data_IF_262742863105
#
_entry.id   IF_262742863105
#
_cell.length_a   1.000
_cell.length_b   1.000
_cell.length_c   1.000
_cell.angle_alpha   90.00
_cell.angle_beta   90.00
_cell.angle_gamma   90.00
#
_symmetry.space_group_name_H-M   'P 1'
#
loop_
_entity.id
_entity.type
_entity.pdbx_description
1 polymer ?
#
# COMPACT_ATOMS: atom_id res chain seq x y z
N UNK A 1 19.53 1.40 -40.65
CA UNK A 1 19.91 2.18 -39.46
C UNK A 1 20.05 1.81 -38.49
N UNK A 2 20.18 0.71 -37.72
CA UNK A 2 18.86 0.06 -36.23
C UNK A 2 19.38 1.06 -35.29
N UNK A 3 18.39 1.90 -34.60
CA UNK A 3 18.32 2.59 -33.84
C UNK A 3 18.09 1.83 -32.43
N UNK A 4 19.80 1.70 -32.00
CA UNK A 4 19.62 0.86 -30.49
C UNK A 4 18.97 2.19 -29.31
N UNK A 5 17.77 1.85 -29.28
CA UNK A 5 17.32 2.73 -28.04
C UNK A 5 17.83 2.25 -26.81
N UNK A 6 18.86 2.87 -26.38
CA UNK A 6 19.70 2.67 -25.03
C UNK A 6 18.39 3.33 -24.23
N UNK A 7 18.09 2.21 -23.18
CA UNK A 7 17.60 2.94 -21.64
C UNK A 7 18.26 3.40 -21.11
N UNK A 8 17.94 4.71 -20.52
CA UNK A 8 18.37 6.11 -19.38
C UNK A 8 18.94 5.23 -18.02
N UNK A 9 18.08 4.22 -17.51
CA UNK A 9 18.63 3.65 -16.42
C UNK A 9 19.50 2.59 -16.46
N UNK A 10 20.40 2.63 -15.55
CA UNK A 10 21.36 1.54 -15.48
C UNK A 10 20.27 0.22 -14.65
N UNK A 11 20.37 -0.70 -15.55
CA UNK A 11 20.07 -2.14 -15.06
C UNK A 11 20.78 -2.88 -14.32
N UNK A 12 21.90 -3.17 -14.18
CA UNK A 12 22.26 -3.28 -12.87
C UNK A 12 21.68 -2.73 -11.52
N UNK A 13 22.27 -1.28 -11.32
CA UNK A 13 22.23 -0.59 -10.32
C UNK A 13 20.42 -0.60 -9.79
N UNK A 14 19.38 -0.63 -10.92
CA UNK A 14 17.82 -0.74 -10.88
C UNK A 14 17.98 -1.89 -9.87
N UNK A 15 18.11 -3.28 -10.49
CA UNK A 15 18.36 -4.66 -10.06
C UNK A 15 18.95 -4.45 -8.44
N UNK A 16 19.76 -4.18 -8.22
CA UNK A 16 20.48 -3.90 -7.09
C UNK A 16 20.53 -3.72 -5.85
N UNK A 17 19.78 -1.97 -6.03
CA UNK A 17 19.10 -1.08 -5.13
C UNK A 17 17.50 -2.05 -4.58
N UNK A 18 16.52 -2.95 -5.63
CA UNK A 18 15.45 -3.73 -5.48
C UNK A 18 16.36 -4.54 -4.35
N UNK A 19 17.15 -5.64 -5.08
CA UNK A 19 17.79 -6.66 -4.09
C UNK A 19 18.11 -6.48 -2.79
N UNK A 20 18.98 -5.09 -2.38
CA UNK A 20 19.51 -4.36 -0.81
C UNK A 20 18.37 -3.86 -0.30
N UNK A 21 17.20 -3.31 -0.70
CA UNK A 21 15.91 -2.92 -0.33
C UNK A 21 14.71 -3.94 0.51
N UNK A 22 14.68 -5.49 -0.44
CA UNK A 22 13.84 -6.46 -0.52
C UNK A 22 14.05 -7.39 0.34
N UNK A 23 15.68 -7.42 0.37
CA UNK A 23 16.20 -8.84 0.91
C UNK A 23 17.16 -8.30 1.78
N UNK A 24 17.18 -7.28 2.18
CA UNK A 24 17.49 -6.15 3.59
C UNK A 24 19.28 -6.76 3.38
N UNK A 25 19.45 -6.76 2.15
CA UNK A 25 21.42 -7.28 1.98
C UNK A 25 22.28 -6.47 2.60
N UNK A 26 22.73 -6.44 3.71
CA UNK A 26 23.71 -5.66 4.53
C UNK A 26 25.09 -5.54 3.72
N UNK A 27 25.58 -4.93 3.35
CA UNK A 27 27.29 -4.57 2.71
C UNK A 27 26.79 -3.58 1.60
N UNK A 28 27.62 -3.45 0.61
CA UNK A 28 28.19 -2.27 -0.26
C UNK A 28 28.54 -3.18 -1.41
N UNK A 29 28.00 -2.50 -2.64
CA UNK A 29 27.30 -2.62 -3.68
C UNK A 29 28.34 -2.06 -4.65
N UNK A 30 29.29 -1.76 -5.56
CA UNK A 30 29.60 -0.56 -6.26
C UNK A 30 29.97 -1.27 -7.88
N UNK A 31 29.44 -0.19 -8.50
CA UNK A 31 29.52 -0.60 -10.42
C UNK A 31 30.00 0.81 -10.78
N UNK A 32 30.11 0.48 -12.30
CA UNK A 32 30.89 1.36 -12.97
C UNK A 32 29.96 1.66 -14.36
N UNK A 33 29.94 2.77 -14.88
CA UNK A 33 28.48 3.05 -16.15
C UNK A 33 29.45 3.41 -17.15
N UNK A 34 29.08 3.86 -18.35
CA UNK A 34 29.87 4.81 -19.37
C UNK A 34 30.34 6.07 -18.85
N UNK A 35 30.67 6.38 -19.26
CA UNK A 35 32.26 7.72 -19.28
C UNK A 35 32.94 7.68 -18.01
N UNK A 36 33.01 6.90 -17.50
CA UNK A 36 33.73 6.32 -16.06
C UNK A 36 32.97 7.09 -14.72
N UNK A 37 31.77 6.98 -15.08
CA UNK A 37 30.48 7.10 -13.68
C UNK A 37 30.30 5.93 -13.10
N UNK A 38 30.46 6.19 -11.75
CA UNK A 38 30.74 4.79 -10.32
C UNK A 38 29.40 5.59 -9.89
N UNK A 39 28.97 4.31 -9.23
CA UNK A 39 28.17 4.30 -8.09
C UNK A 39 28.34 2.95 -6.78
N UNK A 40 27.77 3.58 -5.88
CA UNK A 40 27.69 2.83 -4.61
C UNK A 40 26.63 2.53 -3.76
N UNK A 41 26.18 1.29 -3.34
CA UNK A 41 24.91 1.66 -2.77
C UNK A 41 25.32 0.61 -1.30
N UNK A 42 24.94 1.03 -0.32
CA UNK A 42 25.86 0.88 0.85
C UNK A 42 24.29 0.93 1.53
N UNK A 43 24.13 -0.40 2.57
CA UNK A 43 22.86 -0.54 3.62
C UNK A 43 23.81 -0.77 4.97
N UNK A 44 23.15 0.61 5.87
CA UNK A 44 23.89 0.52 7.08
C UNK A 44 23.01 0.13 8.20
N UNK A 45 23.17 -1.31 8.95
CA UNK A 45 22.10 -1.74 9.53
C UNK A 45 21.93 -0.50 10.86
N UNK A 46 23.41 -0.35 11.26
CA UNK A 46 23.37 0.56 12.82
C UNK A 46 22.23 1.56 12.30
N UNK A 47 22.65 2.70 11.33
CA UNK A 47 21.64 3.47 11.18
C UNK A 47 20.43 3.77 10.47
N UNK A 48 19.83 1.70 10.15
CA UNK A 48 19.03 1.67 9.24
C UNK A 48 18.58 2.34 8.00
N UNK A 49 19.94 2.63 7.40
CA UNK A 49 19.66 3.40 5.98
C UNK A 49 20.33 2.56 5.04
N UNK A 50 19.85 3.37 3.44
CA UNK A 50 20.40 3.26 2.60
C UNK A 50 21.18 4.49 2.05
N UNK A 51 22.68 4.21 2.04
CA UNK A 51 23.28 5.45 0.86
C UNK A 51 23.79 4.84 -0.43
N UNK A 52 23.43 5.84 -1.19
CA UNK A 52 23.39 6.23 -2.80
C UNK A 52 24.83 7.07 -2.80
N UNK A 53 25.37 7.10 -3.34
CA UNK A 53 26.97 7.02 -3.74
C UNK A 53 27.32 7.86 -5.25
N UNK A 54 27.27 8.95 -6.17
CA UNK A 54 27.40 8.44 -6.99
C UNK A 54 28.80 9.56 -7.25
N UNK A 55 29.55 9.22 -8.68
CA UNK A 55 31.06 10.06 -9.13
C UNK A 55 31.06 10.01 -10.46
N UNK A 56 31.48 10.96 -11.10
CA UNK A 56 31.59 11.31 -12.33
C UNK A 56 32.63 12.11 -12.52
N UNK A 57 33.43 12.29 -14.14
CA UNK A 57 35.02 13.04 -13.64
C UNK A 57 34.55 14.42 -14.01
N UNK A 58 33.21 14.49 -14.53
CA UNK A 58 33.05 16.16 -14.74
C UNK A 58 32.04 16.89 -13.49
N UNK A 59 31.67 16.22 -12.39
CA UNK A 59 30.63 16.37 -11.65
C UNK A 59 30.63 17.95 -11.13
N UNK A 60 31.13 18.36 -10.87
CA UNK A 60 31.48 19.88 -10.66
C UNK A 60 31.43 21.15 -11.64
N UNK A 61 31.37 20.23 -12.51
CA UNK A 61 30.91 21.37 -13.53
C UNK A 61 29.72 21.42 -14.14
N UNK A 62 29.12 19.91 -14.07
CA UNK A 62 27.84 19.96 -14.29
C UNK A 62 26.52 20.05 -13.09
N UNK A 63 27.41 20.53 -11.82
CA UNK A 63 26.72 20.66 -10.41
C UNK A 63 26.78 22.20 -10.23
N UNK A 64 27.77 22.78 -10.73
CA UNK A 64 27.38 24.59 -10.49
C UNK A 64 26.49 25.17 -11.72
N UNK A 65 25.94 24.56 -12.63
CA UNK A 65 25.17 24.91 -13.62
C UNK A 65 23.45 24.79 -12.68
N UNK A 66 23.21 23.71 -12.08
CA UNK A 66 22.20 23.44 -11.50
C UNK A 66 21.87 22.10 -10.47
N UNK A 67 22.78 22.21 -10.29
CA UNK A 67 22.70 20.54 -9.29
C UNK A 67 21.75 21.16 -7.89
N UNK A 68 22.00 21.96 -7.71
CA UNK A 68 20.83 22.66 -6.03
C UNK A 68 19.68 22.64 -6.79
N UNK A 69 19.43 23.26 -7.78
CA UNK A 69 17.87 23.19 -8.74
C UNK A 69 17.33 21.84 -8.47
N UNK A 70 18.79 20.63 -8.98
CA UNK A 70 18.19 19.61 -9.28
C UNK A 70 17.52 19.03 -8.55
N UNK A 71 18.33 18.85 -7.35
CA UNK A 71 18.19 18.02 -6.00
C UNK A 71 17.49 18.65 -5.81
N UNK A 72 16.99 19.83 -5.18
CA UNK A 72 15.47 20.19 -4.82
C UNK A 72 14.38 19.92 -5.70
N UNK A 73 14.71 19.98 -6.73
CA UNK A 73 13.29 19.52 -7.56
C UNK A 73 13.05 18.15 -7.57
N UNK A 74 14.26 17.20 -7.50
CA UNK A 74 13.76 15.63 -7.92
C UNK A 74 14.09 14.73 -6.52
N UNK A 75 15.04 15.20 -5.77
CA UNK A 75 15.46 14.73 -4.43
C UNK A 75 15.59 14.95 -3.43
N UNK A 76 14.15 15.65 -2.81
CA UNK A 76 13.57 16.50 -1.44
C UNK A 76 13.38 15.71 -0.39
N UNK A 77 13.12 13.87 -0.65
CA UNK A 77 12.54 13.06 0.00
C UNK A 77 14.33 12.36 0.72
N UNK A 78 15.06 12.58 -0.16
CA UNK A 78 16.27 12.07 0.74
C UNK A 78 17.43 13.19 0.85
N UNK A 79 17.91 12.74 1.72
CA UNK A 79 19.26 13.37 2.33
C UNK A 79 20.49 13.50 2.02
N UNK A 80 20.88 15.07 1.70
CA UNK A 80 22.05 14.79 0.99
C UNK A 80 23.17 14.91 1.82
N UNK A 81 24.19 14.02 1.81
CA UNK A 81 25.17 14.19 2.74
C UNK A 81 26.12 14.97 2.31
N UNK A 82 26.76 15.72 3.84
CA UNK A 82 27.69 16.93 3.32
C UNK A 82 28.87 16.54 3.43
N UNK A 83 29.50 15.10 3.50
CA UNK A 83 30.67 14.64 3.46
C UNK A 83 30.20 13.45 2.45
N UNK A 84 30.57 13.60 1.09
CA UNK A 84 30.31 12.42 0.64
C UNK A 84 31.26 11.22 0.92
N UNK A 85 30.75 9.68 0.22
CA UNK A 85 31.51 8.41 0.60
C UNK A 85 32.90 8.77 0.02
N UNK A 86 33.75 8.61 -0.01
CA UNK A 86 34.95 8.49 -0.04
C UNK A 86 35.19 7.88 -1.48
N UNK A 87 35.73 8.74 -2.16
CA UNK A 87 36.04 8.74 -3.65
C UNK A 87 35.06 8.97 -4.64
N UNK A 88 33.55 9.79 -4.06
CA UNK A 88 32.52 9.98 -4.85
C UNK A 88 32.12 11.34 -4.51
N UNK A 89 31.34 11.52 -5.16
CA UNK A 89 31.05 13.24 -5.65
C UNK A 89 30.22 13.83 -4.54
N UNK A 90 29.01 12.86 -4.37
CA UNK A 90 27.42 12.93 -4.08
C UNK A 90 27.17 11.99 -3.32
N UNK A 91 26.57 11.86 -2.28
CA UNK A 91 25.93 10.80 -1.49
C UNK A 91 24.17 11.33 -1.05
N UNK A 92 23.53 10.48 -1.52
CA UNK A 92 22.06 10.34 -0.88
C UNK A 92 22.02 9.93 0.66
N UNK A 93 21.21 9.72 1.15
CA UNK A 93 20.87 8.94 2.10
C UNK A 93 19.28 9.31 2.25
N UNK A 94 18.88 7.83 2.52
CA UNK A 94 16.98 7.47 2.76
C UNK A 94 16.86 6.48 3.93
N UNK A 95 16.52 6.91 5.15
CA UNK A 95 16.15 5.89 5.84
C UNK A 95 15.00 5.12 5.35
N UNK A 96 15.20 3.48 5.75
CA UNK A 96 14.39 2.61 5.01
C UNK A 96 12.88 2.68 5.19
N UNK A 97 12.59 3.16 6.43
CA UNK A 97 10.81 3.54 6.46
C UNK A 97 10.66 4.58 5.83
N UNK A 98 11.28 5.38 5.13
CA UNK A 98 10.52 6.70 4.11
C UNK A 98 10.18 5.79 2.90
N UNK A 99 11.17 4.89 2.69
CA UNK A 99 11.17 4.10 1.28
C UNK A 99 10.23 2.73 0.99
N UNK A 100 9.69 1.82 2.30
CA UNK A 100 8.79 1.41 2.44
C UNK A 100 6.83 1.69 2.40
N UNK A 101 7.38 3.37 2.65
CA UNK A 101 5.99 4.13 2.62
C UNK A 101 5.57 4.35 1.32
N UNK A 102 6.88 4.98 0.36
CA UNK A 102 6.37 4.68 -1.26
C UNK A 102 6.65 4.00 -1.85
N UNK A 103 6.48 2.27 -1.13
CA UNK A 103 6.04 1.15 -1.93
C UNK A 103 4.98 0.66 -1.97
N UNK A 104 4.29 1.85 -2.24
CA UNK A 104 2.67 0.82 -2.24
C UNK A 104 2.63 -0.06 -4.01
N UNK A 105 3.48 -0.61 -3.94
CA UNK A 105 3.37 -1.71 -5.18
C UNK A 105 1.82 -2.38 -4.51
N UNK A 106 1.24 -2.80 -3.66
CA UNK A 106 0.18 -3.49 -3.42
C UNK A 106 -0.63 -2.57 -2.84
N UNK A 107 -1.73 -2.27 -4.19
CA UNK A 107 -3.10 -1.58 -4.20
C UNK A 107 -4.17 -2.72 -3.55
N UNK A 108 -4.65 -2.44 -1.97
CA UNK A 108 -5.80 -3.12 -1.36
C UNK A 108 -7.29 -2.68 -1.75
N UNK A 109 -7.83 -3.30 -1.90
CA UNK A 109 -9.46 -3.60 -2.24
C UNK A 109 -10.43 -4.37 -1.10
N UNK A 110 -11.16 -3.61 -0.54
CA UNK A 110 -12.11 -4.07 0.64
C UNK A 110 -13.61 -4.22 0.01
N UNK A 111 -13.85 -5.28 -0.32
CA UNK A 111 -15.66 -5.38 -0.24
C UNK A 111 -15.94 -5.89 0.63
N UNK A 112 -17.07 -5.05 1.12
CA UNK A 112 -17.94 -5.41 2.56
C UNK A 112 -19.44 -6.01 1.43
N UNK A 113 -19.71 -7.35 1.45
CA UNK A 113 -20.83 -8.34 0.83
C UNK A 113 -21.59 -8.49 2.03
N UNK A 114 -23.27 -8.51 1.73
CA UNK A 114 -24.09 -8.93 3.11
C UNK A 114 -24.75 -9.81 1.64
N UNK A 115 -25.60 -11.16 2.17
CA UNK A 115 -26.01 -12.07 2.10
C UNK A 115 -27.44 -12.46 2.53
N UNK A 116 -28.98 -11.90 1.97
CA UNK A 116 -30.25 -11.96 3.00
C UNK A 116 -30.61 -13.51 3.09
N UNK A 117 -30.67 -14.01 2.03
CA UNK A 117 -30.50 -15.87 1.87
C UNK A 117 -29.51 -16.58 2.46
N UNK A 118 -29.68 -17.58 3.39
CA UNK A 118 -28.79 -18.28 3.72
C UNK A 118 -28.10 -19.12 2.98
N UNK A 119 -28.91 -19.60 1.48
CA UNK A 119 -28.64 -20.66 0.66
C UNK A 119 -27.10 -19.45 -0.23
N UNK A 120 -27.83 -18.33 -0.69
CA UNK A 120 -26.54 -17.42 -0.83
C UNK A 120 -25.49 -17.43 -0.86
N UNK A 121 -25.93 -17.16 0.69
CA UNK A 121 -24.01 -16.86 1.53
C UNK A 121 -23.61 -17.99 1.61
N UNK A 122 -23.76 -19.47 1.18
CA UNK A 122 -23.38 -20.58 2.14
C UNK A 122 -22.63 -20.47 0.51
N UNK A 123 -23.61 -20.33 -0.97
CA UNK A 123 -22.86 -20.30 -1.83
C UNK A 123 -21.68 -19.89 -2.04
N UNK A 124 -21.68 -18.24 -1.98
CA UNK A 124 -20.74 -17.33 -1.34
C UNK A 124 -19.24 -17.23 -0.22
N UNK A 125 -19.74 -18.17 0.51
CA UNK A 125 -18.99 -18.77 1.25
C UNK A 125 -18.08 -19.71 0.49
N UNK A 126 -18.59 -20.91 0.11
CA UNK A 126 -17.76 -21.86 -0.76
C UNK A 126 -17.29 -20.98 -1.84
N UNK A 127 -17.61 -20.16 -2.48
CA UNK A 127 -16.81 -19.14 -3.70
C UNK A 127 -15.62 -18.42 -3.16
N UNK A 128 -15.75 -17.94 -1.83
CA UNK A 128 -14.97 -16.51 -1.48
C UNK A 128 -13.58 -17.73 -0.94
N UNK A 129 -13.66 -18.84 -0.16
CA UNK A 129 -12.87 -19.69 0.56
C UNK A 129 -12.06 -20.07 -1.07
N UNK A 130 -12.62 -20.38 -2.09
CA UNK A 130 -11.67 -21.07 -3.38
C UNK A 130 -10.99 -19.99 -3.95
N UNK A 131 -10.90 -18.68 -3.80
CA UNK A 131 -10.00 -17.50 -4.11
C UNK A 131 -9.34 -17.34 -3.54
N UNK A 132 -9.68 -17.23 -2.21
CA UNK A 132 -8.35 -17.77 -0.83
C UNK A 132 -7.30 -18.55 -1.59
N UNK A 133 -7.81 -19.66 -1.97
CA UNK A 133 -6.76 -21.02 -1.85
C UNK A 133 -5.98 -20.48 -3.40
N UNK A 134 -6.35 -19.79 -4.60
CA UNK A 134 -6.32 -19.21 -5.68
C UNK A 134 -4.72 -19.86 -5.99
N UNK A 135 -3.82 -19.35 -5.35
CA UNK A 135 -2.15 -19.64 -5.48
C UNK A 135 -1.96 -21.29 -5.62
N UNK A 136 -2.83 -22.17 -5.38
CA UNK A 136 -2.87 -23.53 -5.60
C UNK A 136 -2.24 -23.71 -6.56
N UNK A 137 -3.45 -22.73 -7.62
CA UNK A 137 -3.66 -23.31 -9.27
C UNK A 137 -3.23 -22.43 -9.97
N UNK A 138 -2.93 -21.11 -9.60
CA UNK A 138 -2.45 -19.83 -10.48
C UNK A 138 -1.06 -19.68 -9.74
N UNK A 139 -0.79 -19.77 -10.80
CA UNK A 139 1.19 -18.62 -10.22
C UNK A 139 1.11 -17.15 -10.33
N UNK A 140 1.45 -16.72 -8.89
CA UNK A 140 1.62 -15.32 -8.73
C UNK A 140 -0.14 -14.69 -8.80
N UNK A 141 -1.14 -15.48 -8.33
CA UNK A 141 -2.78 -14.26 -8.20
C UNK A 141 -2.32 -13.35 -7.22
N UNK A 142 -3.30 -12.06 -7.13
CA UNK A 142 -3.26 -11.28 -5.93
C UNK A 142 -3.39 -12.13 -4.92
N UNK A 143 -3.42 -11.30 -3.79
CA UNK A 143 -3.48 -12.18 -2.32
C UNK A 143 -5.15 -11.27 -1.92
N UNK A 144 -5.96 -12.54 -2.08
CA UNK A 144 -6.84 -12.68 -1.24
C UNK A 144 -7.12 -12.80 0.24
N UNK A 145 -7.52 -12.04 1.19
CA UNK A 145 -8.36 -12.32 2.65
C UNK A 145 -9.41 -12.28 2.59
N UNK A 146 -10.36 -13.04 3.29
CA UNK A 146 -11.47 -13.57 4.04
C UNK A 146 -11.52 -12.74 5.83
N UNK A 147 -12.52 -11.64 5.82
CA UNK A 147 -12.49 -10.93 7.49
C UNK A 147 -14.09 -12.05 7.42
N UNK A 148 -14.32 -13.01 8.79
CA UNK A 148 -15.34 -12.77 9.04
C UNK A 148 -16.02 -12.31 10.61
N UNK A 149 -16.61 -11.14 9.99
CA UNK A 149 -17.49 -10.80 11.37
C UNK A 149 -17.77 -11.59 12.30
N UNK A 150 -17.37 -11.99 13.30
CA UNK A 150 -18.02 -12.92 14.09
C UNK A 150 -19.15 -11.77 15.02
N UNK A 151 -20.46 -12.37 14.50
CA UNK A 151 -21.29 -11.87 15.58
C UNK A 151 -21.22 -12.47 16.94
N UNK A 152 -20.91 -11.27 17.77
CA UNK A 152 -21.34 -11.72 19.19
C UNK A 152 -22.90 -12.13 19.67
N UNK A 153 -23.26 -13.07 19.62
CA UNK A 153 -24.57 -13.20 20.30
C UNK A 153 -25.04 -12.79 21.26
N UNK A 154 -24.37 -12.01 21.93
CA UNK A 154 -24.69 -11.77 23.61
C UNK A 154 -25.97 -10.71 23.66
N UNK A 155 -26.83 -10.98 22.82
CA UNK A 155 -28.18 -10.24 23.55
C UNK A 155 -29.50 -10.66 22.79
N UNK A 156 -29.58 -12.13 23.47
CA UNK A 156 -30.75 -12.73 23.64
C UNK A 156 -30.84 -13.53 24.94
N UNK A 157 -31.50 -12.57 25.38
CA UNK A 157 -32.36 -13.29 26.66
C UNK A 157 -33.20 -12.27 27.07
N UNK A 158 -34.73 -11.93 26.15
CA UNK A 158 -35.83 -11.98 26.96
C UNK A 158 -36.98 -12.28 26.00
N UNK A 159 -37.68 -12.81 26.66
CA UNK A 159 -39.59 -13.41 26.41
C UNK A 159 -40.37 -12.63 25.50
N UNK A 160 -41.02 -13.14 24.60
CA UNK A 160 -42.34 -14.27 25.21
C UNK A 160 -42.56 -14.55 23.95
N UNK A 161 -43.72 -15.87 24.13
CA UNK A 161 -44.86 -16.21 22.68
C UNK A 161 -45.87 -15.43 22.36
N UNK A 162 -46.65 -15.73 21.21
CA UNK A 162 -47.75 -15.70 20.31
C UNK A 162 -48.19 -14.66 19.55
N UNK A 163 -48.85 -15.34 18.52
CA UNK A 163 -49.65 -14.72 17.45
C UNK A 163 -49.20 -14.67 16.18
N UNK A 164 -49.99 -15.28 15.34
CA UNK A 164 -49.84 -15.29 13.29
C UNK A 164 -51.02 -13.92 13.31
N UNK A 165 -50.14 -12.75 12.69
CA UNK A 165 -51.06 -12.27 11.76
C UNK A 165 -50.55 -11.41 10.78
N UNK A 166 -51.35 -12.16 9.49
CA UNK A 166 -50.45 -11.70 7.98
C UNK A 166 -51.23 -9.57 8.15
N UNK A 167 -50.16 -9.21 7.82
CA UNK A 167 -50.00 -7.72 7.04
C UNK A 167 -49.03 -7.31 6.34
N UNK A 168 -49.15 -7.41 4.71
CA UNK A 168 -48.30 -6.64 3.96
C UNK A 168 -48.10 -5.33 4.41
N UNK A 169 -47.47 -4.79 4.79
CA UNK A 169 -46.83 -3.32 4.83
C UNK A 169 -45.52 -3.87 4.13
N UNK A 170 -44.80 -2.73 3.45
CA UNK A 170 -43.35 -1.90 2.81
C UNK A 170 -43.12 -1.26 4.27
N UNK A 171 -42.56 -1.41 5.16
CA UNK A 171 -41.60 -0.69 6.20
C UNK A 171 -40.02 -1.04 5.60
N UNK A 172 -39.35 0.00 4.90
CA UNK A 172 -38.32 0.58 4.90
C UNK A 172 -37.76 0.79 6.26
N UNK A 173 -37.19 -0.35 6.90
CA UNK A 173 -36.73 -0.22 8.75
C UNK A 173 -35.23 0.48 8.20
N UNK A 174 -35.02 1.55 8.68
CA UNK A 174 -33.25 1.91 8.77
C UNK A 174 -32.70 0.98 9.40
N UNK A 175 -32.00 -0.10 9.19
CA UNK A 175 -31.05 -0.80 10.14
C UNK A 175 -29.76 0.13 10.27
N UNK A 176 -29.10 0.20 11.04
CA UNK A 176 -27.76 1.14 11.32
C UNK A 176 -27.07 -0.20 11.56
N UNK A 177 -25.83 0.38 11.00
CA UNK A 177 -24.64 -0.74 10.96
C UNK A 177 -23.38 -0.02 11.43
N UNK A 178 -22.95 -0.30 12.15
CA UNK A 178 -21.64 -0.08 12.88
C UNK A 178 -20.04 -0.62 12.41
N UNK A 179 -19.51 -0.05 11.48
CA UNK A 179 -18.03 -0.79 11.18
C UNK A 179 -17.44 -1.32 12.56
N UNK A 180 -16.75 -2.11 12.23
CA UNK A 180 -15.79 -3.02 12.94
C UNK A 180 -14.49 -2.21 13.48
N UNK A 181 -13.87 -1.93 14.64
CA UNK A 181 -13.46 -0.99 15.20
C UNK A 181 -12.11 -0.90 14.61
N UNK A 182 -11.49 -2.08 14.01
CA UNK A 182 -9.87 -2.34 13.41
C UNK A 182 -10.08 -1.83 11.77
N UNK A 183 -11.29 -1.67 11.49
CA UNK A 183 -11.82 -0.42 10.07
C UNK A 183 -11.75 0.72 10.31
N UNK A 184 -11.94 1.07 11.55
CA UNK A 184 -12.39 2.36 11.82
C UNK A 184 -11.22 3.09 12.35
N UNK A 185 -10.20 2.60 13.00
CA UNK A 185 -9.12 2.38 13.42
C UNK A 185 -7.81 2.78 12.75
N UNK A 186 -7.93 1.79 11.07
CA UNK A 186 -7.33 2.25 9.89
C UNK A 186 -8.11 3.57 9.32
N UNK A 187 -9.09 3.82 9.14
CA UNK A 187 -9.95 4.53 8.44
C UNK A 187 -11.20 5.42 9.37
N UNK A 188 -10.31 6.49 9.69
CA UNK A 188 -11.40 7.28 10.98
C UNK A 188 -12.50 8.03 10.11
N UNK A 189 -12.25 7.96 8.84
CA UNK A 189 -13.27 8.62 8.08
C UNK A 189 -14.09 7.91 8.27
N UNK A 190 -14.42 6.42 8.55
CA UNK A 190 -15.73 5.39 8.69
C UNK A 190 -16.53 5.71 9.87
N UNK A 191 -15.96 6.60 10.64
CA UNK A 191 -16.95 6.84 11.93
C UNK A 191 -17.82 7.85 12.03
N UNK A 192 -18.38 8.67 10.30
CA UNK A 192 -19.00 9.41 10.91
C UNK A 192 -20.08 8.99 9.07
N UNK A 193 -20.24 8.29 8.84
CA UNK A 193 -20.55 7.72 8.06
C UNK A 193 -21.65 7.07 8.38
N UNK A 194 -22.75 7.14 7.65
CA UNK A 194 -24.26 6.33 8.13
C UNK A 194 -24.59 5.82 6.51
N UNK A 195 -24.39 4.80 6.62
CA UNK A 195 -25.12 3.95 5.63
C UNK A 195 -27.08 3.88 5.39
N UNK A 196 -26.93 4.51 4.36
CA UNK A 196 -28.85 4.42 4.22
C UNK A 196 -29.05 2.98 3.16
N UNK A 197 -30.00 2.28 3.50
CA UNK A 197 -30.12 1.10 2.56
C UNK A 197 -31.91 2.26 1.80
N UNK A 198 -31.38 2.24 0.14
CA UNK A 198 -33.03 2.66 -0.40
C UNK A 198 -33.05 1.30 -1.29
N UNK A 199 -33.89 1.08 -1.26
CA UNK A 199 -34.18 0.10 -2.21
C UNK A 199 -33.39 -1.18 -2.92
N UNK A 200 -32.63 -1.24 -1.36
CA UNK A 200 -31.28 -2.12 -1.99
C UNK A 200 -29.95 -1.68 -2.63
N UNK A 201 -30.18 -0.41 -3.25
CA UNK A 201 -29.05 0.40 -3.24
C UNK A 201 -28.32 0.85 -1.22
N UNK A 202 -27.07 0.76 -1.55
CA UNK A 202 -26.31 1.44 -0.78
C UNK A 202 -25.81 2.61 -1.13
N UNK A 203 -26.49 3.46 -0.34
CA UNK A 203 -26.20 5.10 -0.76
C UNK A 203 -25.17 5.40 0.97
N UNK A 204 -24.06 6.08 0.75
CA UNK A 204 -23.25 6.77 1.35
C UNK A 204 -23.29 8.25 1.53
N UNK A 205 -24.01 8.69 2.66
CA UNK A 205 -24.01 10.33 3.20
C UNK A 205 -23.28 10.82 4.30
N UNK A 206 -22.60 11.30 3.98
CA UNK A 206 -21.78 12.15 5.40
C UNK A 206 -22.73 12.96 5.76
N UNK A 207 -22.50 13.08 6.81
CA UNK A 207 -23.16 13.41 8.05
C UNK A 207 -22.57 15.11 8.36
N UNK A 208 -22.89 16.04 7.79
CA UNK A 208 -21.90 17.36 8.01
C UNK A 208 -22.65 17.65 9.50
N UNK A 209 -22.11 17.89 10.40
CA UNK A 209 -21.91 18.37 11.65
C UNK A 209 -21.61 19.60 11.66
N UNK A 210 -22.71 20.48 11.37
CA UNK A 210 -22.73 21.50 11.61
C UNK A 210 -22.17 21.92 13.00
N UNK A 211 -21.09 22.65 13.53
CA UNK A 211 -20.58 23.03 14.68
C UNK A 211 -21.75 23.63 15.61
#
# INVERSE_FOLDING_TARGET
>A
MIQMNLDPINPIIKKELVNTISNYLIGRFMCHDYDNVKYCIELSDKENCIYFSFGAPNYNDVFKIGGDLFIQKYYQSYEVQKQPYKGFDITFQATLNNLKQNNTDSVSVYFALSFTDIVDRTIAQLMLDEFVESNRHVKNPPSVQRVEKILDQSQRSTQSEVSVSKLRGNTSGIQSYTYPQILVDKFPELKNLKEEYLNGLISFKNIHIEK
#
